data_IF_199570585773
#
_entry.id   IF_199570585773
#
_cell.length_a   1.000
_cell.length_b   1.000
_cell.length_c   1.000
_cell.angle_alpha   90.00
_cell.angle_beta   90.00
_cell.angle_gamma   90.00
#
_symmetry.space_group_name_H-M   'P 1'
#
loop_
_entity.id
_entity.type
_entity.pdbx_description
1 polymer ?
#
# COMPACT_ATOMS: atom_id res chain seq x y z
N UNK A 1 12.05 -22.65 1.77
CA UNK A 1 11.34 -24.29 1.92
C UNK A 1 10.25 -24.32 2.12
N UNK A 2 9.11 -23.47 3.16
CA UNK A 2 7.88 -23.65 3.59
C UNK A 2 6.98 -23.51 2.27
N UNK A 3 7.05 -22.45 1.38
CA UNK A 3 6.61 -22.68 0.15
C UNK A 3 6.28 -23.66 -0.85
N UNK A 4 7.95 -23.60 -0.84
CA UNK A 4 7.73 -25.43 -1.87
C UNK A 4 7.01 -26.72 -1.02
N UNK A 5 6.91 -26.92 -0.27
CA UNK A 5 6.64 -28.19 0.57
C UNK A 5 5.48 -27.85 0.90
N UNK A 6 4.46 -26.31 1.04
CA UNK A 6 3.03 -25.74 0.75
C UNK A 6 2.39 -26.54 -0.80
N UNK A 7 3.63 -26.26 -1.53
CA UNK A 7 2.97 -26.49 -2.82
C UNK A 7 2.75 -27.68 -2.82
N UNK A 8 3.37 -28.51 -2.59
CA UNK A 8 3.84 -29.81 -2.60
C UNK A 8 2.96 -30.80 -2.03
N UNK A 9 2.14 -29.94 -0.88
CA UNK A 9 1.35 -30.94 -0.49
C UNK A 9 0.13 -30.60 -0.91
N UNK A 10 -0.11 -29.36 -1.57
CA UNK A 10 -1.68 -28.94 -1.97
C UNK A 10 -1.43 -29.53 -3.39
N UNK A 11 -0.01 -30.13 -3.96
CA UNK A 11 -0.17 -31.16 -4.96
C UNK A 11 -0.43 -32.35 -4.89
N UNK A 12 0.14 -33.06 -4.27
CA UNK A 12 -0.19 -34.84 -3.37
C UNK A 12 -1.57 -34.49 -2.73
N UNK A 13 -2.32 -33.27 -2.68
CA UNK A 13 -3.43 -33.61 -2.22
C UNK A 13 -4.71 -33.15 -3.64
N UNK A 14 -4.47 -32.84 -4.13
CA UNK A 14 -4.74 -32.85 -5.52
C UNK A 14 -4.87 -34.27 -6.04
N UNK A 15 -4.19 -34.84 -6.37
CA UNK A 15 -3.58 -36.20 -6.82
C UNK A 15 -4.35 -37.15 -6.39
N UNK A 16 -4.46 -37.22 -4.85
CA UNK A 16 -5.60 -37.91 -3.79
C UNK A 16 -7.02 -37.79 -4.42
N UNK A 17 -7.15 -36.14 -4.45
CA UNK A 17 -8.80 -36.08 -4.79
C UNK A 17 -9.42 -36.69 -6.40
N UNK A 18 -7.91 -37.02 -7.18
CA UNK A 18 -8.35 -37.35 -8.90
C UNK A 18 -8.32 -38.47 -8.86
N UNK A 19 -8.16 -39.54 -7.43
CA UNK A 19 -7.54 -41.21 -7.69
C UNK A 19 -6.78 -41.30 -8.27
N UNK A 20 -5.54 -40.50 -8.55
CA UNK A 20 -4.26 -40.69 -9.10
C UNK A 20 -3.47 -41.33 -8.32
N UNK A 21 -3.71 -41.35 -6.65
CA UNK A 21 -2.52 -41.69 -5.86
C UNK A 21 -3.54 -42.48 -4.72
N UNK A 22 -3.40 -43.34 -4.09
CA UNK A 22 -3.95 -43.96 -3.18
C UNK A 22 -3.50 -43.44 -1.57
N UNK A 23 -2.52 -43.03 -1.78
CA UNK A 23 -2.38 -42.35 -0.27
C UNK A 23 -1.81 -40.99 -0.21
N UNK A 24 -1.70 -40.21 1.02
CA UNK A 24 -0.85 -38.71 0.82
C UNK A 24 0.31 -39.08 1.08
N UNK A 25 1.47 -38.93 0.61
CA UNK A 25 3.14 -39.59 1.41
C UNK A 25 3.55 -38.48 1.76
N UNK A 26 2.83 -37.36 2.40
CA UNK A 26 3.04 -36.37 3.39
C UNK A 26 2.40 -36.77 4.68
N UNK A 27 1.48 -37.98 4.77
CA UNK A 27 0.71 -38.61 6.18
C UNK A 27 1.64 -38.99 6.55
N UNK A 28 2.34 -39.31 6.83
CA UNK A 28 3.58 -39.94 7.43
C UNK A 28 4.69 -39.24 8.14
N UNK A 29 4.40 -37.81 7.48
CA UNK A 29 6.14 -36.81 7.62
C UNK A 29 5.67 -35.45 8.39
N UNK A 30 6.29 -35.28 9.59
CA UNK A 30 6.15 -34.27 10.38
C UNK A 30 7.24 -33.46 9.22
N UNK A 31 6.07 -32.32 9.17
CA UNK A 31 6.32 -31.18 8.53
C UNK A 31 6.27 -29.45 9.02
N UNK A 32 6.12 -29.92 10.51
CA UNK A 32 6.61 -28.56 11.00
C UNK A 32 7.37 -27.87 11.09
N UNK A 33 7.80 -26.98 10.23
CA UNK A 33 8.98 -26.24 10.28
C UNK A 33 8.68 -24.98 11.62
N UNK A 34 9.58 -25.05 12.82
CA UNK A 34 9.46 -23.85 13.29
C UNK A 34 10.26 -22.54 13.30
N UNK A 35 9.67 -21.79 13.01
CA UNK A 35 10.39 -20.58 12.62
C UNK A 35 10.45 -19.61 14.03
N UNK A 36 11.68 -18.96 14.01
CA UNK A 36 12.15 -17.91 15.21
C UNK A 36 10.91 -17.05 15.65
N UNK A 37 10.23 -16.22 16.14
CA UNK A 37 9.28 -15.26 16.06
C UNK A 37 10.43 -14.04 16.34
N UNK A 38 10.35 -13.24 14.88
CA UNK A 38 11.06 -12.20 14.65
C UNK A 38 10.35 -10.91 14.97
N UNK A 39 10.44 -10.09 15.69
CA UNK A 39 9.66 -9.23 15.96
C UNK A 39 9.50 -8.22 14.63
N UNK A 40 8.57 -7.75 14.14
CA UNK A 40 8.32 -6.81 12.96
C UNK A 40 9.11 -5.79 12.69
N UNK A 41 10.17 -5.56 11.76
CA UNK A 41 10.25 -4.15 11.88
C UNK A 41 9.81 -3.13 11.60
N UNK A 42 9.84 -2.28 12.41
CA UNK A 42 9.66 -0.43 12.38
C UNK A 42 10.11 0.27 11.64
N UNK A 43 9.42 1.33 11.51
CA UNK A 43 10.03 2.41 11.00
C UNK A 43 10.26 3.23 11.81
N UNK A 44 11.21 3.95 11.75
CA UNK A 44 11.38 5.15 13.26
C UNK A 44 10.42 6.48 12.58
N UNK A 45 10.05 7.04 13.56
CA UNK A 45 9.05 8.26 13.64
C UNK A 45 9.69 9.32 12.60
N UNK A 46 11.28 9.61 12.91
CA UNK A 46 11.94 10.55 12.67
C UNK A 46 12.01 10.67 10.80
N UNK A 47 12.18 9.06 10.50
CA UNK A 47 12.48 8.63 9.09
C UNK A 47 11.21 8.72 8.48
N UNK A 48 10.13 8.56 8.85
CA UNK A 48 8.82 8.77 8.57
C UNK A 48 8.55 10.42 8.64
N UNK A 49 9.27 11.55 9.31
CA UNK A 49 9.23 12.84 9.26
C UNK A 49 10.26 13.06 7.94
N UNK A 50 11.25 12.58 7.59
CA UNK A 50 12.31 13.13 6.90
C UNK A 50 11.80 13.12 5.30
N UNK A 51 11.00 11.56 5.49
CA UNK A 51 10.34 11.46 4.28
C UNK A 51 8.57 12.31 3.56
N UNK A 52 8.60 12.32 4.77
CA UNK A 52 7.09 13.17 4.25
C UNK A 52 7.25 14.80 4.32
N UNK A 53 8.61 15.46 4.78
CA UNK A 53 9.26 16.55 4.92
C UNK A 53 9.91 16.53 3.13
N UNK A 54 10.76 15.76 3.06
CA UNK A 54 10.78 15.41 1.54
C UNK A 54 9.70 15.39 0.76
N UNK A 55 8.77 14.39 0.72
CA UNK A 55 7.76 15.09 -0.57
C UNK A 55 6.92 16.52 0.05
N UNK A 56 6.86 17.08 1.29
CA UNK A 56 6.07 18.33 0.70
C UNK A 56 7.43 19.34 0.18
N UNK A 57 8.68 19.22 0.17
CA UNK A 57 9.84 19.87 -0.46
C UNK A 57 9.64 19.47 -1.65
N UNK A 58 9.48 18.69 -2.29
CA UNK A 58 8.97 17.98 -3.85
C UNK A 58 7.65 18.80 -4.12
N UNK A 59 6.64 18.94 -3.66
CA UNK A 59 6.02 20.21 -4.30
C UNK A 59 6.45 21.31 -4.43
N UNK A 60 6.82 22.17 -3.43
CA UNK A 60 7.41 23.84 -3.85
C UNK A 60 8.42 23.64 -4.92
N UNK A 61 9.88 22.98 -4.72
CA UNK A 61 10.99 22.67 -5.67
C UNK A 61 9.87 22.32 -7.07
N UNK A 62 8.71 22.62 -7.47
CA UNK A 62 8.24 21.78 -8.76
C UNK A 62 8.61 23.01 -9.78
N UNK A 63 8.72 23.01 -10.47
CA UNK A 63 8.99 23.82 -11.56
C UNK A 63 8.08 24.01 -12.73
N UNK A 64 6.55 22.85 -12.69
CA UNK A 64 6.00 22.58 -13.77
C UNK A 64 5.00 22.05 -13.20
N UNK A 65 3.64 22.22 -12.94
CA UNK A 65 2.27 21.97 -12.84
C UNK A 65 2.27 19.92 -13.06
N UNK A 66 2.62 19.57 -14.14
CA UNK A 66 3.18 17.90 -14.04
C UNK A 66 3.45 17.98 -12.69
N UNK A 67 4.68 18.34 -12.43
CA UNK A 67 5.55 17.74 -11.43
C UNK A 67 5.23 18.19 -10.21
N UNK A 68 4.44 19.62 -10.25
CA UNK A 68 3.81 19.80 -8.63
C UNK A 68 3.00 18.74 -8.44
N UNK A 69 1.68 18.87 -9.31
CA UNK A 69 0.77 17.53 -9.37
C UNK A 69 0.95 15.86 -9.09
N UNK A 70 1.85 15.61 -9.76
CA UNK A 70 2.81 14.70 -9.02
C UNK A 70 3.37 14.34 -7.95
N UNK A 71 4.07 15.35 -7.23
CA UNK A 71 4.52 15.81 -5.78
C UNK A 71 3.59 15.55 -4.85
N UNK A 72 2.09 16.33 -5.42
CA UNK A 72 0.85 16.34 -4.53
C UNK A 72 0.20 15.34 -4.03
N UNK A 73 0.34 14.38 -5.15
CA UNK A 73 -0.57 12.75 -5.32
C UNK A 73 0.35 11.91 -4.27
N UNK A 74 1.60 12.27 -4.79
CA UNK A 74 2.59 11.25 -3.73
C UNK A 74 2.55 11.56 -2.00
N UNK A 75 2.87 13.23 -2.48
CA UNK A 75 2.44 13.34 -0.28
C UNK A 75 0.89 12.82 0.21
N UNK A 76 0.07 12.76 -0.43
CA UNK A 76 -1.41 11.92 -0.48
C UNK A 76 -1.48 10.87 -0.31
N UNK A 77 -0.29 10.24 -1.28
CA UNK A 77 -0.60 8.95 -0.71
C UNK A 77 0.58 8.43 0.48
N UNK A 78 1.43 8.94 0.99
CA UNK A 78 2.19 8.95 1.89
C UNK A 78 1.66 9.11 2.97
N UNK A 79 0.78 10.34 3.31
CA UNK A 79 0.24 11.04 4.25
C UNK A 79 -0.81 10.07 4.71
N UNK A 80 -1.51 9.15 3.28
CA UNK A 80 -2.66 8.76 3.76
C UNK A 80 -1.77 7.19 4.35
N UNK A 81 -0.95 6.46 4.05
CA UNK A 81 -0.04 5.33 4.67
C UNK A 81 0.00 5.42 5.47
N UNK A 82 0.86 6.57 6.09
CA UNK A 82 0.78 6.91 7.56
C UNK A 82 0.08 6.89 8.59
N UNK A 83 -1.00 7.64 8.25
CA UNK A 83 -2.10 7.93 9.11
C UNK A 83 -3.51 6.80 9.25
N UNK A 84 -3.03 5.92 8.46
CA UNK A 84 -3.92 5.13 8.33
C UNK A 84 -3.58 3.87 8.51
N UNK A 85 -2.25 3.34 8.21
CA UNK A 85 -1.35 2.11 8.55
C UNK A 85 -2.08 1.01 7.79
N UNK A 86 -2.64 1.23 6.47
CA UNK A 86 -3.06 0.59 5.61
C UNK A 86 -2.23 -0.24 4.67
N UNK A 87 -2.48 -1.34 3.69
CA UNK A 87 -1.35 -1.66 3.26
C UNK A 87 -2.08 -0.69 1.62
N UNK A 88 -0.69 -0.91 1.09
CA UNK A 88 -0.77 -0.40 -0.34
C UNK A 88 -1.22 -0.48 -1.23
N UNK A 89 -1.94 -1.49 -0.98
CA UNK A 89 -2.76 -2.39 -2.08
C UNK A 89 -4.04 -1.97 -1.88
N UNK A 90 -4.76 -1.49 -0.68
CA UNK A 90 -5.34 -1.11 -0.24
C UNK A 90 -6.09 0.53 -0.09
N UNK A 91 -4.81 1.08 -0.30
CA UNK A 91 -4.66 2.91 -0.90
C UNK A 91 -4.81 2.37 -2.55
N UNK A 92 -4.26 1.71 -3.24
CA UNK A 92 -4.29 1.90 -4.47
C UNK A 92 -5.49 1.66 -5.49
N UNK A 93 -6.39 1.03 -4.25
CA UNK A 93 -7.89 0.39 -4.42
C UNK A 93 -8.82 1.02 -4.17
N UNK A 94 -8.35 1.92 -3.36
CA UNK A 94 -9.65 2.80 -2.86
C UNK A 94 -10.18 3.86 -3.83
N UNK A 95 -11.41 3.75 -3.94
CA UNK A 95 -12.31 4.77 -4.85
C UNK A 95 -12.29 5.89 -3.83
N UNK A 96 -13.39 6.55 -4.91
CA UNK A 96 -13.53 8.32 -4.55
C UNK A 96 -14.71 8.07 -3.61
N UNK A 97 -15.62 7.32 -3.77
CA UNK A 97 -17.21 7.43 -2.75
C UNK A 97 -16.24 6.81 -1.25
N UNK A 98 -15.08 6.38 -0.95
CA UNK A 98 -14.89 5.62 0.02
C UNK A 98 -14.34 7.17 0.93
N UNK A 99 -13.74 8.11 0.02
CA UNK A 99 -13.17 9.28 0.79
C UNK A 99 -14.24 10.26 1.38
N UNK A 100 -14.64 10.44 2.37
CA UNK A 100 -15.70 10.96 3.14
C UNK A 100 -14.71 12.27 4.15
N UNK A 101 -14.76 13.86 3.32
CA UNK A 101 -13.99 15.26 3.43
C UNK A 101 -14.84 15.61 4.64
N UNK A 102 -16.28 15.50 4.22
CA UNK A 102 -17.19 15.87 5.73
C UNK A 102 -17.33 15.35 6.81
N UNK A 103 -17.44 13.79 6.86
CA UNK A 103 -17.13 13.20 8.27
C UNK A 103 -15.64 12.87 8.54
N UNK A 104 -14.70 12.88 7.51
CA UNK A 104 -12.98 13.17 8.00
C UNK A 104 -12.83 10.95 7.70
N UNK A 105 -13.23 10.89 6.94
CA UNK A 105 -13.08 9.42 7.33
C UNK A 105 -12.38 8.41 5.75
N UNK A 106 -12.03 7.90 6.17
CA UNK A 106 -11.55 6.85 4.60
C UNK A 106 -12.02 5.23 5.06
N UNK A 107 -13.19 4.60 4.10
CA UNK A 107 -12.95 3.59 4.25
C UNK A 107 -12.17 1.86 2.99
N UNK A 108 -11.91 1.46 4.14
CA UNK A 108 -10.92 0.27 3.30
C UNK A 108 -11.27 -0.81 3.41
N UNK A 109 -10.85 -1.83 2.59
CA UNK A 109 -11.19 -2.81 1.64
C UNK A 109 -9.99 -3.95 2.10
N UNK A 110 -10.10 -4.56 3.11
CA UNK A 110 -8.85 -5.80 3.64
C UNK A 110 -9.44 -6.91 3.19
N UNK A 111 -8.69 -7.83 3.27
CA UNK A 111 -8.15 -9.07 2.72
C UNK A 111 -9.70 -9.72 3.45
N UNK A 112 -10.10 -10.88 2.28
CA UNK A 112 -11.98 -11.57 2.96
C UNK A 112 -12.96 -10.48 2.60
N UNK A 113 -12.62 -9.27 2.09
CA UNK A 113 -14.06 -8.33 1.79
C UNK A 113 -14.24 -7.57 3.18
N UNK A 114 -13.39 -7.79 4.15
CA UNK A 114 -13.46 -7.20 5.47
C UNK A 114 -13.41 -5.41 5.08
N UNK A 115 -14.53 -5.00 5.57
CA UNK A 115 -14.64 -3.42 5.56
C UNK A 115 -13.59 -2.78 6.84
N UNK A 116 -13.33 -1.33 6.60
CA UNK A 116 -13.16 -0.82 8.17
C UNK A 116 -13.08 0.86 7.44
N UNK A 117 -13.49 1.88 8.70
CA UNK A 117 -13.53 3.15 8.46
C UNK A 117 -11.91 3.55 9.30
N UNK A 118 -11.57 4.14 8.71
CA UNK A 118 -10.58 4.82 9.83
C UNK A 118 -10.97 6.11 9.69
N UNK A 119 -10.74 7.02 10.95
CA UNK A 119 -11.03 8.74 11.10
C UNK A 119 -9.90 9.12 10.98
N UNK A 120 -9.97 9.74 9.91
CA UNK A 120 -8.53 11.26 9.92
C UNK A 120 -9.02 12.54 10.64
N UNK A 121 -7.97 12.48 11.36
CA UNK A 121 -7.96 13.30 12.84
C UNK A 121 -7.10 14.64 12.43
N UNK A 122 -5.96 14.07 11.54
CA UNK A 122 -5.10 15.59 11.24
C UNK A 122 -5.62 16.35 9.77
N UNK A 123 -5.40 17.34 10.26
CA UNK A 123 -6.06 18.51 9.18
C UNK A 123 -5.01 18.51 8.17
N UNK A 124 -4.23 18.66 8.77
CA UNK A 124 -3.32 18.49 7.35
C UNK A 124 -2.86 17.25 6.58
N UNK A 125 -3.07 15.51 6.59
CA UNK A 125 -3.61 14.86 5.78
C UNK A 125 -5.03 15.19 5.00
N UNK A 126 -5.81 15.83 5.72
CA UNK A 126 -7.18 15.70 5.13
C UNK A 126 -6.82 17.05 4.02
N UNK A 127 -6.54 18.21 4.43
CA UNK A 127 -5.64 19.20 2.99
C UNK A 127 -5.22 18.99 2.18
N UNK A 128 -4.19 18.00 2.45
CA UNK A 128 -3.19 17.48 1.25
C UNK A 128 -4.18 16.64 0.49
N UNK A 129 -5.38 15.48 0.89
CA UNK A 129 -6.18 14.77 0.43
C UNK A 129 -6.75 15.75 -0.62
N UNK A 130 -7.29 16.73 0.32
CA UNK A 130 -8.51 17.90 -0.69
C UNK A 130 -7.85 18.61 -1.95
N UNK A 131 -6.33 18.59 -1.35
CA UNK A 131 -5.77 19.89 -2.76
C UNK A 131 -5.34 18.75 -4.20
N UNK A 132 -5.32 17.39 -3.40
CA UNK A 132 -5.23 16.08 -4.36
C UNK A 132 -6.73 16.03 -5.62
N UNK A 133 -7.35 16.11 -4.15
CA UNK A 133 -9.18 15.81 -5.13
C UNK A 133 -9.03 16.64 -6.17
N UNK A 134 -9.12 17.81 -5.53
CA UNK A 134 -9.81 18.82 -6.44
C UNK A 134 -8.61 19.35 -8.32
N UNK A 135 -7.34 19.03 -7.93
CA UNK A 135 -6.26 18.79 -8.60
C UNK A 135 -6.87 17.69 -9.95
N UNK A 136 -7.14 16.56 -9.31
CA UNK A 136 -7.33 15.05 -10.53
C UNK A 136 -8.89 15.10 -10.42
N UNK A 137 -10.20 15.87 -9.67
CA UNK A 137 -11.46 15.58 -9.95
C UNK A 137 -11.84 15.08 -11.26
N UNK A 138 -11.44 15.34 -12.42
CA UNK A 138 -12.18 14.84 -13.62
C UNK A 138 -11.28 13.17 -13.94
N UNK A 139 -10.25 13.24 -13.50
CA UNK A 139 -9.93 11.62 -14.18
C UNK A 139 -9.91 11.02 -12.79
N UNK A 140 -10.51 11.63 -11.81
CA UNK A 140 -10.55 10.71 -10.93
C UNK A 140 -12.21 9.88 -10.43
N UNK A 141 -12.91 10.94 -11.23
CA UNK A 141 -14.17 10.77 -12.01
C UNK A 141 -14.67 9.58 -12.70
N UNK A 142 -13.38 10.08 -14.05
CA UNK A 142 -13.59 8.81 -14.99
C UNK A 142 -13.39 7.42 -14.45
N UNK A 143 -12.11 7.51 -13.89
CA UNK A 143 -11.57 6.06 -13.43
C UNK A 143 -12.13 5.52 -12.14
N UNK A 144 -12.34 6.13 -11.39
CA UNK A 144 -13.59 5.49 -10.17
C UNK A 144 -12.54 5.75 -8.97
N UNK A 145 -11.31 5.18 -9.39
CA UNK A 145 -10.37 5.49 -8.44
C UNK A 145 -9.86 6.44 -7.54
N UNK A 146 -9.66 6.81 -5.76
CA UNK A 146 -9.14 7.65 -5.58
C UNK A 146 -7.37 8.29 -5.98
N UNK A 147 -6.74 7.18 -6.12
CA UNK A 147 -5.35 7.62 -6.90
C UNK A 147 -4.87 7.49 -8.03
N UNK A 148 -5.01 8.09 -8.62
CA UNK A 148 -4.85 8.32 -10.56
C UNK A 148 -3.47 8.28 -10.63
N UNK A 149 -2.80 7.40 -11.82
CA UNK A 149 -1.51 7.89 -12.34
C UNK A 149 -1.16 9.06 -13.42
N UNK A 150 -0.24 9.06 -14.01
CA UNK A 150 -0.48 10.59 -15.21
C UNK A 150 -1.28 10.33 -16.22
N UNK A 151 -1.53 8.80 -16.56
CA UNK A 151 -3.06 8.69 -18.26
C UNK A 151 -3.99 8.71 -16.79
N UNK A 152 -4.34 8.96 -16.03
CA UNK A 152 -5.91 8.91 -15.88
C UNK A 152 -6.38 7.30 -15.10
N UNK A 153 -5.14 6.93 -15.09
CA UNK A 153 -5.67 5.27 -14.48
C UNK A 153 -5.45 4.82 -12.96
N UNK A 154 -6.04 3.83 -12.62
CA UNK A 154 -5.06 3.22 -11.47
C UNK A 154 -3.89 3.66 -10.90
N UNK A 155 -3.61 4.07 -10.01
CA UNK A 155 -2.78 4.13 -9.31
C UNK A 155 -1.80 2.40 -9.16
N UNK A 156 -0.77 1.91 -9.49
CA UNK A 156 -0.29 0.56 -9.03
C UNK A 156 0.32 0.63 -8.00
N UNK A 157 0.58 -0.47 -7.56
CA UNK A 157 1.01 -0.56 -6.08
C UNK A 157 2.72 -0.51 -6.30
N UNK A 158 3.17 -0.87 -7.72
CA UNK A 158 4.66 -0.87 -7.83
C UNK A 158 4.90 0.39 -7.98
N UNK A 159 4.13 1.35 -8.64
CA UNK A 159 4.32 2.93 -8.51
C UNK A 159 4.73 2.98 -7.32
N UNK A 160 3.81 3.02 -6.37
CA UNK A 160 4.33 3.45 -4.79
C UNK A 160 5.02 3.25 -4.53
N UNK A 161 5.74 1.73 -4.50
CA UNK A 161 7.00 1.03 -4.00
C UNK A 161 8.33 2.17 -4.77
N UNK A 162 8.18 2.05 -5.80
CA UNK A 162 8.89 2.93 -6.66
C UNK A 162 9.38 4.15 -6.08
N UNK A 163 8.22 4.96 -5.93
CA UNK A 163 8.23 6.46 -5.57
C UNK A 163 8.79 5.91 -4.05
N UNK A 164 8.60 5.63 -3.32
CA UNK A 164 9.04 5.41 -1.87
C UNK A 164 10.67 4.99 -1.49
N UNK A 165 10.91 4.13 -2.51
CA UNK A 165 12.08 3.32 -2.96
C UNK A 165 13.34 4.48 -2.94
N UNK A 166 12.60 5.64 -4.26
CA UNK A 166 13.22 6.58 -4.95
C UNK A 166 13.51 8.08 -3.70
N UNK A 167 12.36 8.25 -2.69
CA UNK A 167 12.37 9.05 -1.76
C UNK A 167 13.16 8.57 -0.98
N UNK A 168 13.59 7.54 -0.42
CA UNK A 168 14.19 6.72 0.63
C UNK A 168 15.87 7.24 0.32
N UNK A 169 16.16 6.92 -1.11
CA UNK A 169 17.39 7.27 -1.69
C UNK A 169 17.81 8.84 -1.51
N UNK A 170 16.93 9.31 -2.11
CA UNK A 170 17.81 10.79 -2.38
C UNK A 170 17.60 11.52 -0.99
N UNK A 171 16.88 10.95 0.21
CA UNK A 171 16.96 11.15 1.46
C UNK A 171 18.24 10.43 2.63
N UNK A 172 18.88 10.00 1.74
CA UNK A 172 20.19 9.06 2.33
C UNK A 172 19.74 8.07 3.51
N UNK A 173 18.48 7.56 3.34
CA UNK A 173 17.88 6.57 4.28
C UNK A 173 18.42 5.20 3.63
N UNK A 174 19.43 4.30 4.50
CA UNK A 174 20.05 3.58 4.70
C UNK A 174 18.99 2.01 4.71
N UNK A 175 18.08 2.38 5.53
CA UNK A 175 17.10 1.23 5.73
C UNK A 175 15.96 0.67 4.70
N UNK A 176 15.88 -0.19 4.21
CA UNK A 176 15.15 -0.39 3.05
C UNK A 176 13.85 -0.66 3.93
N UNK A 177 13.05 0.26 2.79
CA UNK A 177 11.55 0.65 3.67
C UNK A 177 10.58 0.17 2.50
N UNK A 178 9.37 -0.62 3.09
CA UNK A 178 8.49 -1.60 2.45
C UNK A 178 7.67 -0.86 3.18
N UNK A 179 6.13 -0.34 2.28
CA UNK A 179 4.75 -0.41 2.57
C UNK A 179 4.46 -1.30 3.37
N UNK A 180 4.70 -2.38 3.61
CA UNK A 180 4.35 -3.36 4.96
C UNK A 180 4.85 -3.16 6.69
N UNK A 181 5.93 -2.50 6.51
CA UNK A 181 6.47 -1.94 7.47
C UNK A 181 6.19 -0.61 8.37
#
# INVERSE_FOLDING_TARGET
VKRKLATLKAFTHYLLIRDIIDCNPFDKIETSIKEPVILPKTIPLDTIGEILCFAYTQIEKSNTDYKKNSAIRNAAVLELLFATGARVAEICNLHSQDVDFIGKSVKLYGKGSKERIIPIENTSVLTILSDYYFIHEEKISDCGYFFVNKYGKRLTEQSVRCMINSYCQTCGISMHITPHM
#
